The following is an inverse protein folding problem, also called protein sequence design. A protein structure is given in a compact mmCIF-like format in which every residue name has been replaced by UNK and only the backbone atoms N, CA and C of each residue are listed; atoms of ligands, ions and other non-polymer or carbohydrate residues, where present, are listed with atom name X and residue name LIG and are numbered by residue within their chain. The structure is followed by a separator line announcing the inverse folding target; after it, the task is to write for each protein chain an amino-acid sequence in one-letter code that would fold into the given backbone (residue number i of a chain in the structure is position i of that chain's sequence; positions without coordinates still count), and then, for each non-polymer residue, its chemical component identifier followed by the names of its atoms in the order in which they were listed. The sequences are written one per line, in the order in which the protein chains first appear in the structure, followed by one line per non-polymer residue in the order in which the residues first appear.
data_IF_820775132942
#
_entry.id   IF_820775132942
#
_cell.length_a   1.000
_cell.length_b   1.000
_cell.length_c   1.000
_cell.angle_alpha   90.00
_cell.angle_beta   90.00
_cell.angle_gamma   90.00
#
_symmetry.space_group_name_H-M   'P 1'
#
loop_
_entity.id
_entity.type
_entity.pdbx_description
1 polymer ?
#
# COMPACT_ATOMS: atom_id res chain seq x y z
N UNK A 1 -1.63 -0.35 -23.52
CA UNK A 1 -1.45 -1.52 -22.96
C UNK A 1 -2.96 -1.66 -22.46
N UNK A 2 -3.20 -3.06 -21.95
CA UNK A 2 -4.62 -3.10 -21.75
C UNK A 2 -4.30 -3.98 -20.11
N UNK A 3 -5.37 -3.42 -18.90
CA UNK A 3 -5.30 -4.41 -17.28
C UNK A 3 -7.18 -4.58 -17.24
N UNK A 4 -6.86 -5.21 -16.72
CA UNK A 4 -7.75 -6.10 -15.76
C UNK A 4 -8.03 -6.18 -14.59
N UNK A 5 -8.88 -5.45 -13.77
CA UNK A 5 -9.04 -5.03 -12.48
C UNK A 5 -10.57 -5.50 -12.21
N UNK A 6 -10.57 -7.09 -11.00
CA UNK A 6 -11.41 -7.53 -10.46
C UNK A 6 -11.73 -6.76 -8.94
N UNK A 7 -13.03 -6.90 -8.81
CA UNK A 7 -13.28 -5.90 -7.89
C UNK A 7 -14.51 -7.15 -7.34
N UNK A 8 -14.43 -8.07 -5.95
CA UNK A 8 -15.39 -8.52 -5.25
C UNK A 8 -15.53 -8.58 -3.72
N UNK A 9 -17.03 -8.53 -3.80
CA UNK A 9 -18.03 -8.22 -2.50
C UNK A 9 -17.09 -9.70 -1.80
N UNK A 10 -17.00 -9.75 -1.01
CA UNK A 10 -16.62 -10.80 -0.58
C UNK A 10 -15.51 -10.67 1.12
N UNK A 11 -15.18 -12.10 1.56
CA UNK A 11 -14.46 -12.00 3.18
C UNK A 11 -12.77 -12.61 2.68
N UNK A 12 -12.27 -11.81 3.31
CA UNK A 12 -10.88 -12.33 2.97
C UNK A 12 -10.09 -13.19 3.01
N UNK A 13 -10.98 -14.25 4.27
CA UNK A 13 -10.40 -15.37 5.25
C UNK A 13 -10.76 -16.06 3.66
N UNK A 14 -11.37 -15.97 2.94
CA UNK A 14 -11.79 -16.91 1.03
C UNK A 14 -11.06 -16.55 0.63
N UNK A 15 -10.67 -16.08 -0.20
CA UNK A 15 -9.96 -15.39 -1.89
C UNK A 15 -10.25 -16.65 -2.79
N UNK A 16 -11.29 -15.95 -3.52
CA UNK A 16 -11.80 -16.30 -4.74
C UNK A 16 -10.39 -16.51 -5.88
N UNK A 17 -9.68 -16.85 -5.48
CA UNK A 17 -7.95 -16.83 -6.56
C UNK A 17 -7.53 -18.10 -6.58
N UNK A 18 -6.90 -18.50 -6.98
CA UNK A 18 -5.95 -19.43 -7.50
C UNK A 18 -4.82 -18.99 -6.72
N UNK A 19 -3.86 -20.68 -6.10
CA UNK A 19 -2.85 -20.59 -6.04
C UNK A 19 -1.66 -19.76 -6.79
N UNK A 20 -0.72 -18.88 -5.85
CA UNK A 20 0.46 -18.60 -6.50
C UNK A 20 0.18 -17.55 -7.97
N UNK A 21 -0.99 -16.81 -8.30
CA UNK A 21 -1.71 -16.05 -9.05
C UNK A 21 -1.61 -14.67 -8.95
N UNK A 22 -0.67 -14.12 -7.59
CA UNK A 22 -0.66 -12.53 -7.69
C UNK A 22 0.82 -12.46 -7.19
N UNK A 23 1.12 -11.07 -7.89
CA UNK A 23 2.91 -10.77 -7.66
C UNK A 23 3.34 -10.05 -6.95
N UNK A 24 2.20 -9.22 -6.22
CA UNK A 24 2.21 -8.25 -5.63
C UNK A 24 0.85 -8.08 -4.48
N UNK A 25 1.14 -8.08 -3.36
CA UNK A 25 0.08 -7.38 -2.49
C UNK A 25 0.76 -6.58 -1.71
N UNK A 26 -0.58 -5.33 -1.64
CA UNK A 26 -0.84 -3.94 -1.45
C UNK A 26 -1.90 -3.50 -0.16
N UNK A 27 -1.82 -3.71 1.09
CA UNK A 27 -2.81 -3.50 1.73
C UNK A 27 -2.61 -2.78 2.84
N UNK A 28 -3.82 -2.82 3.79
CA UNK A 28 -3.88 -2.46 5.45
C UNK A 28 -4.93 -2.90 5.78
N UNK A 29 -5.00 -3.76 6.98
CA UNK A 29 -6.19 -4.17 7.24
C UNK A 29 -6.87 -3.59 8.20
N UNK A 30 -7.95 -4.14 9.17
CA UNK A 30 -8.55 -3.48 10.26
C UNK A 30 -7.40 -3.33 10.90
N UNK A 31 -7.05 -2.21 12.12
CA UNK A 31 -6.01 -2.51 13.19
C UNK A 31 -6.59 -2.90 14.18
N UNK A 32 -5.88 -4.16 14.86
CA UNK A 32 -6.33 -4.83 16.76
C UNK A 32 -6.06 -3.44 17.70
N UNK A 33 -7.26 -3.78 18.34
CA UNK A 33 -7.47 -2.48 19.15
C UNK A 33 -7.60 -1.28 19.16
N UNK A 34 -7.92 -1.07 17.84
CA UNK A 34 -8.25 0.49 17.27
C UNK A 34 -10.08 0.23 17.48
N UNK A 35 -10.21 1.19 18.22
CA UNK A 35 -11.59 1.12 18.90
C UNK A 35 -12.82 1.12 17.83
N UNK A 36 -12.78 1.35 16.77
CA UNK A 36 -13.68 1.56 15.35
C UNK A 36 -13.55 -0.03 14.76
N UNK A 37 -12.73 -1.08 15.09
CA UNK A 37 -12.70 -2.01 14.96
C UNK A 37 -13.18 -2.91 15.64
N UNK A 38 -13.73 -2.78 16.59
CA UNK A 38 -14.14 -3.59 17.88
C UNK A 38 -15.26 -3.84 17.54
N UNK A 39 -16.04 -3.53 17.12
CA UNK A 39 -17.60 -4.39 16.64
C UNK A 39 -17.28 -5.44 15.15
N UNK A 40 -16.39 -4.79 14.21
CA UNK A 40 -16.06 -5.95 13.37
C UNK A 40 -15.24 -7.33 13.56
N UNK A 41 -14.36 -6.86 14.50
CA UNK A 41 -13.62 -8.32 15.39
C UNK A 41 -14.52 -9.19 16.11
N UNK A 42 -15.43 -8.42 16.93
CA UNK A 42 -16.31 -9.11 17.98
C UNK A 42 -17.50 -10.13 16.87
N UNK A 43 -17.85 -9.16 15.48
CA UNK A 43 -18.68 -9.68 14.82
C UNK A 43 -18.31 -11.26 14.10
N UNK A 44 -16.68 -11.28 14.13
CA UNK A 44 -15.91 -12.16 13.08
C UNK A 44 -15.82 -13.31 14.77
N UNK A 45 -15.21 -13.07 15.95
CA UNK A 45 -15.36 -13.88 16.96
C UNK A 45 -16.22 -13.35 17.88
N UNK A 46 -17.23 -13.93 18.37
CA UNK A 46 -17.49 -13.17 19.74
C UNK A 46 -17.12 -13.47 21.08
N UNK A 47 -15.70 -14.45 21.00
CA UNK A 47 -15.02 -13.80 21.93
C UNK A 47 -13.77 -12.68 22.22
N UNK A 48 -13.80 -12.25 21.35
CA UNK A 48 -12.88 -10.87 21.07
C UNK A 48 -14.00 -9.54 21.84
N UNK A 49 -15.38 -9.86 21.61
CA UNK A 49 -16.24 -9.16 22.67
C UNK A 49 -16.39 -9.14 23.99
N UNK A 50 -16.22 -10.74 24.50
CA UNK A 50 -16.21 -10.77 25.79
C UNK A 50 -14.90 -10.59 26.70
N UNK A 51 -13.40 -10.55 26.06
CA UNK A 51 -12.43 -10.00 26.33
C UNK A 51 -12.40 -8.46 26.47
N UNK A 52 -12.75 -7.63 25.34
CA UNK A 52 -12.94 -6.45 25.42
C UNK A 52 -13.67 -6.04 26.75
N UNK A 53 -15.27 -6.64 27.12
CA UNK A 53 -16.26 -6.48 28.07
C UNK A 53 -15.09 -6.87 29.47
N UNK A 54 -14.83 -7.38 29.79
CA UNK A 54 -13.75 -8.16 30.76
C UNK A 54 -12.51 -6.92 31.26
N UNK A 55 -12.54 -5.92 29.77
CA UNK A 55 -10.67 -5.46 30.34
C UNK A 55 -9.76 -6.29 29.70
N UNK A 56 -9.68 -7.32 29.51
CA UNK A 56 -8.36 -7.98 28.65
C UNK A 56 -8.02 -7.85 27.81
N UNK A 57 -7.28 -6.78 27.23
CA UNK A 57 -6.69 -6.40 26.37
C UNK A 57 -5.49 -7.28 25.68
N UNK A 58 -5.32 -8.12 26.76
CA UNK A 58 -4.35 -9.09 25.56
C UNK A 58 -4.50 -10.05 25.00
N UNK A 59 -5.63 -10.67 25.99
CA UNK A 59 -6.63 -11.75 25.28
C UNK A 59 -7.46 -11.01 23.96
N UNK A 60 -7.56 -10.08 24.15
CA UNK A 60 -8.54 -9.38 23.18
C UNK A 60 -7.53 -9.07 21.47
N UNK A 61 -6.40 -8.71 22.06
CA UNK A 61 -5.13 -8.51 20.82
C UNK A 61 -5.09 -9.68 20.13
N UNK A 62 -4.70 -10.66 20.88
CA UNK A 62 -4.08 -12.34 20.42
C UNK A 62 -5.42 -12.71 19.65
N UNK A 63 -6.85 -12.40 19.85
CA UNK A 63 -7.83 -13.38 19.33
C UNK A 63 -7.87 -12.49 17.94
N UNK A 64 -8.08 -11.26 18.20
CA UNK A 64 -7.86 -9.89 16.83
C UNK A 64 -7.09 -10.29 15.81
N UNK A 65 -5.98 -10.76 15.77
CA UNK A 65 -4.85 -10.90 15.16
C UNK A 65 -5.01 -13.03 15.12
N UNK A 66 -5.61 -13.48 15.08
CA UNK A 66 -6.08 -14.97 15.33
C UNK A 66 -7.51 -14.80 13.75
N UNK A 67 -8.11 -13.99 14.30
CA UNK A 67 -9.03 -13.58 13.04
C UNK A 67 -8.28 -13.08 12.10
N UNK A 68 -7.42 -12.43 11.68
CA UNK A 68 -6.06 -11.76 10.85
C UNK A 68 -5.46 -12.70 10.31
N UNK A 69 -5.27 -13.87 10.87
CA UNK A 69 -4.21 -14.85 10.52
C UNK A 69 -4.65 -16.03 9.52
N UNK A 70 -5.90 -15.85 9.53
CA UNK A 70 -6.57 -16.94 8.16
C UNK A 70 -6.37 -16.00 7.21
N UNK A 71 -6.61 -14.65 6.76
CA UNK A 71 -6.07 -13.82 5.76
C UNK A 71 -4.44 -13.74 5.44
N UNK A 72 -4.20 -14.25 6.50
CA UNK A 72 -2.24 -13.93 5.80
C UNK A 72 -1.94 -15.30 5.39
N UNK A 73 -2.79 -16.70 5.95
CA UNK A 73 -2.36 -17.77 4.81
C UNK A 73 -2.98 -17.86 3.45
N UNK A 74 -4.19 -17.25 3.39
CA UNK A 74 -4.63 -16.61 2.02
C UNK A 74 -3.66 -15.87 1.46
N UNK A 75 -2.76 -15.03 2.01
CA UNK A 75 -2.01 -14.64 0.94
C UNK A 75 -0.78 -15.10 0.77
N UNK A 76 -0.79 -16.26 1.80
CA UNK A 76 0.36 -16.95 1.40
C UNK A 76 0.12 -17.90 0.14
N UNK A 77 -0.69 -18.02 0.09
CA UNK A 77 -1.43 -19.60 -0.81
C UNK A 77 -1.53 -18.65 -2.28
N UNK A 78 -2.04 -17.52 -2.07
CA UNK A 78 -2.16 -16.74 -3.79
C UNK A 78 -0.95 -16.09 -4.52
N UNK A 79 0.16 -15.65 -3.73
CA UNK A 79 1.44 -14.90 -3.44
C UNK A 79 2.70 -15.89 -4.55
N UNK A 80 2.45 -15.53 -5.39
CA UNK A 80 3.85 -16.13 -6.34
C UNK A 80 4.99 -16.33 -5.39
N UNK A 81 5.78 -17.57 -6.03
CA UNK A 81 6.84 -17.72 -5.45
C UNK A 81 8.06 -16.37 -5.73
N UNK A 82 8.22 -15.73 -4.80
CA UNK A 82 9.16 -14.02 -4.45
C UNK A 82 8.78 -13.05 -4.83
N UNK A 83 7.00 -13.56 -5.11
CA UNK A 83 6.17 -12.35 -4.87
C UNK A 83 5.96 -11.21 -3.45
N UNK A 84 5.92 -10.45 -3.18
CA UNK A 84 6.05 -9.15 -2.53
C UNK A 84 5.17 -9.32 -1.68
N UNK A 85 4.90 -9.22 -0.19
CA UNK A 85 3.24 -8.24 0.24
C UNK A 85 4.09 -7.21 1.25
N UNK A 86 2.87 -6.36 1.07
CA UNK A 86 3.44 -4.79 1.41
C UNK A 86 1.63 -4.55 2.42
N UNK A 87 2.10 -4.65 3.64
CA UNK A 87 1.50 -4.22 4.54
C UNK A 87 1.48 -3.28 5.57
N UNK A 88 0.51 -1.76 4.84
CA UNK A 88 0.69 -0.82 5.84
C UNK A 88 -0.40 -1.27 7.12
N UNK A 89 0.23 -0.72 8.23
CA UNK A 89 -0.47 -1.22 9.80
C UNK A 89 0.20 0.02 10.63
N UNK A 90 -0.46 0.12 11.60
CA UNK A 90 -0.07 1.37 12.75
C UNK A 90 -0.35 0.82 14.36
N UNK A 91 0.34 0.87 14.89
CA UNK A 91 0.08 0.36 16.11
C UNK A 91 -0.90 1.11 17.17
N UNK A 92 -1.56 0.75 17.87
CA UNK A 92 -2.70 0.86 18.75
C UNK A 92 -2.38 1.34 20.32
N UNK A 93 -2.54 2.68 20.61
CA UNK A 93 -2.43 2.93 21.75
C UNK A 93 -4.18 3.25 22.54
N UNK A 94 -4.09 1.85 23.13
CA UNK A 94 -5.71 2.19 24.26
C UNK A 94 -5.35 2.25 25.85
N UNK A 95 -6.41 3.02 26.36
CA UNK A 95 -6.68 2.23 27.84
C UNK A 95 -7.60 0.98 27.90
N UNK A 96 -7.31 0.61 29.16
CA UNK A 96 -8.41 -0.76 29.27
C UNK A 96 -8.48 -0.14 31.12
N UNK A 97 -8.97 -1.46 31.91
CA UNK A 97 -9.24 -1.33 33.37
C UNK A 97 -7.59 -1.24 33.85
N UNK A 98 -6.53 -1.76 33.36
CA UNK A 98 -5.46 -2.12 33.60
C UNK A 98 -4.66 -0.97 33.15
N UNK A 99 -4.52 -0.14 32.52
CA UNK A 99 -3.93 1.47 32.19
C UNK A 99 -3.81 1.68 30.74
N UNK A 100 -3.16 2.45 30.33
CA UNK A 100 -3.42 3.31 29.39
C UNK A 100 -1.67 2.24 28.52
N UNK A 101 -1.65 1.68 27.21
CA UNK A 101 -0.59 0.84 27.05
C UNK A 101 -0.40 0.93 25.62
N UNK A 102 0.58 0.67 24.77
CA UNK A 102 0.46 0.48 23.51
C UNK A 102 0.14 -1.39 23.24
N UNK A 103 -0.29 -1.14 21.95
CA UNK A 103 -0.20 -2.56 20.79
C UNK A 103 0.45 -3.02 19.84
N UNK A 104 1.41 -3.49 19.76
CA UNK A 104 2.49 -3.18 18.56
C UNK A 104 2.00 -4.37 16.95
N UNK A 105 1.07 -3.94 16.87
CA UNK A 105 0.12 -4.41 15.47
C UNK A 105 1.56 -4.88 14.86
N UNK A 106 2.89 -3.70 14.28
CA UNK A 106 3.39 -4.22 13.35
C UNK A 106 4.83 -5.24 13.34
N UNK A 107 4.43 -5.52 15.04
CA UNK A 107 5.64 -6.98 15.66
C UNK A 107 4.80 -7.73 15.10
N UNK A 108 3.79 -8.27 15.79
CA UNK A 108 2.90 -9.13 16.33
C UNK A 108 2.72 -9.93 14.22
N UNK A 109 2.16 -9.22 13.54
CA UNK A 109 2.22 -9.56 11.90
C UNK A 109 3.33 -10.04 11.15
N UNK A 110 4.14 -9.23 12.26
CA UNK A 110 5.76 -9.55 11.10
C UNK A 110 6.22 -11.23 11.89
N UNK A 111 5.64 -11.42 13.26
CA UNK A 111 5.77 -13.07 13.52
C UNK A 111 4.92 -13.45 13.06
N UNK A 112 3.98 -13.28 13.22
CA UNK A 112 2.75 -14.56 11.77
C UNK A 112 3.18 -14.46 10.28
N UNK A 113 3.87 -13.68 9.72
CA UNK A 113 4.57 -13.73 8.87
C UNK A 113 5.39 -14.97 8.58
N UNK A 114 6.41 -14.17 9.50
CA UNK A 114 7.83 -15.01 9.20
C UNK A 114 7.53 -16.76 9.70
N UNK A 115 6.52 -16.84 10.39
CA UNK A 115 6.23 -18.60 10.60
C UNK A 115 5.41 -18.64 9.61
N UNK A 116 5.13 -18.05 9.26
CA UNK A 116 4.67 -18.61 7.58
C UNK A 116 5.57 -18.82 6.37
N UNK A 117 7.24 -19.04 6.68
CA UNK A 117 8.18 -18.99 6.13
C UNK A 117 8.14 -17.69 4.96
N UNK A 118 7.39 -16.91 5.26
CA UNK A 118 7.75 -15.41 4.23
C UNK A 118 8.95 -14.61 4.94
N UNK A 119 9.75 -14.05 4.48
CA UNK A 119 10.64 -13.48 5.22
C UNK A 119 10.86 -11.99 4.75
N UNK A 120 10.66 -11.29 5.62
CA UNK A 120 10.90 -10.07 6.30
C UNK A 120 12.07 -9.41 5.13
N UNK A 121 11.60 -8.27 5.37
CA UNK A 121 12.95 -7.31 4.43
C UNK A 121 12.82 -6.21 5.12
N UNK A 122 13.47 -5.34 4.81
CA UNK A 122 13.47 -3.51 5.56
C UNK A 122 11.56 -3.53 5.43
N UNK A 123 11.57 -2.57 6.48
CA UNK A 123 10.50 -1.94 6.49
C UNK A 123 10.38 -0.63 6.43
N UNK A 124 9.34 -0.11 5.80
CA UNK A 124 9.38 1.39 6.07
C UNK A 124 8.63 2.08 6.94
N UNK A 125 9.25 3.20 7.55
CA UNK A 125 8.07 3.95 8.60
C UNK A 125 7.51 4.92 7.59
N UNK A 126 6.36 5.31 7.07
CA UNK A 126 5.73 6.21 7.24
C UNK A 126 4.94 7.14 7.92
N UNK A 127 5.83 8.78 8.08
CA UNK A 127 5.95 9.04 8.51
C UNK A 127 4.16 10.52 8.23
N UNK A 128 2.93 10.64 9.31
CA UNK A 128 2.14 11.23 8.90
C UNK A 128 2.42 12.87 8.72
N UNK A 129 2.46 13.60 7.93
CA UNK A 129 2.78 14.91 8.28
C UNK A 129 1.76 15.46 9.74
N UNK A 130 2.47 16.06 10.87
CA UNK A 130 1.12 16.06 11.80
C UNK A 130 1.33 17.29 12.09
N UNK A 131 0.20 17.89 11.64
CA UNK A 131 0.15 19.85 11.50
C UNK A 131 -0.46 19.95 13.47
N UNK A 132 -0.40 18.95 14.15
CA UNK A 132 -1.06 19.21 15.65
C UNK A 132 0.41 19.54 16.42
N UNK A 133 0.27 20.62 17.56
CA UNK A 133 1.44 20.89 18.17
C UNK A 133 1.56 20.25 19.29
N UNK A 134 0.25 19.24 19.87
CA UNK A 134 0.20 18.37 20.53
C UNK A 134 1.33 16.96 20.51
N UNK A 135 2.42 16.52 21.06
CA UNK A 135 3.54 15.61 20.71
C UNK A 135 3.13 14.73 21.35
N UNK A 136 2.32 15.30 22.49
CA UNK A 136 2.23 14.34 23.91
C UNK A 136 0.81 13.47 23.96
N UNK A 137 0.69 12.39 24.73
CA UNK A 137 -0.13 11.89 25.55
C UNK A 137 0.02 11.77 27.02
N UNK A 138 -1.54 11.69 28.07
CA UNK A 138 -1.35 11.74 29.17
C UNK A 138 -0.56 13.09 30.02
N UNK A 139 0.14 13.16 30.80
CA UNK A 139 0.24 14.10 31.89
C UNK A 139 0.69 15.27 31.13
N UNK A 140 0.93 16.01 29.93
CA UNK A 140 1.33 17.27 29.50
C UNK A 140 2.67 17.75 29.49
N UNK A 141 3.08 18.66 30.45
CA UNK A 141 4.45 19.24 30.86
C UNK A 141 4.84 18.82 31.91
N UNK A 142 4.57 17.79 33.17
CA UNK A 142 4.76 17.33 34.17
C UNK A 142 5.17 15.98 33.87
N UNK A 143 6.34 15.53 34.25
CA UNK A 143 7.10 14.30 34.52
C UNK A 143 6.39 13.21 35.52
N UNK A 144 5.87 12.08 35.21
CA UNK A 144 6.80 10.93 34.22
C UNK A 144 5.62 10.38 33.69
N UNK A 145 4.85 10.54 33.79
CA UNK A 145 3.42 10.58 32.90
C UNK A 145 3.26 11.06 31.27
N UNK A 146 3.99 11.97 31.09
CA UNK A 146 4.10 12.50 29.38
C UNK A 146 4.60 11.01 28.24
N UNK A 147 3.64 10.81 27.51
CA UNK A 147 4.11 9.64 26.31
C UNK A 147 4.13 10.39 24.95
N UNK A 148 5.07 9.51 24.31
CA UNK A 148 5.15 9.93 22.98
C UNK A 148 3.67 9.64 22.62
N UNK A 149 3.46 10.52 21.13
CA UNK A 149 2.11 10.07 20.16
C UNK A 149 2.56 9.34 19.01
N UNK A 150 2.16 8.76 18.89
CA UNK A 150 1.91 7.42 17.16
C UNK A 150 2.06 8.33 15.97
N UNK A 151 3.22 8.66 15.40
CA UNK A 151 3.16 9.88 14.64
C UNK A 151 4.15 8.85 13.12
N UNK A 152 3.78 7.76 12.99
CA UNK A 152 4.38 6.54 11.82
C UNK A 152 3.09 5.38 11.98
N UNK A 153 2.84 5.00 10.44
CA UNK A 153 2.80 3.64 10.62
C UNK A 153 3.66 2.46 9.90
N UNK A 154 3.70 1.48 10.15
CA UNK A 154 4.94 0.68 9.42
C UNK A 154 4.07 0.42 8.19
N UNK A 155 5.01 0.21 7.15
CA UNK A 155 4.76 -0.62 6.19
C UNK A 155 5.80 -1.85 6.21
N UNK A 156 5.25 -3.05 6.17
CA UNK A 156 5.53 -4.13 6.76
C UNK A 156 5.90 -4.95 5.42
N UNK A 157 7.17 -5.30 5.02
CA UNK A 157 7.33 -5.95 3.67
C UNK A 157 7.70 -7.35 3.65
N UNK A 158 7.96 -8.21 3.21
CA UNK A 158 7.65 -9.21 2.95
C UNK A 158 7.63 -9.80 1.55
N UNK A 159 8.95 -11.06 1.54
CA UNK A 159 8.90 -11.94 0.49
C UNK A 159 8.24 -13.17 0.40
N UNK A 160 7.55 -13.75 0.02
CA UNK A 160 7.20 -15.25 -0.81
C UNK A 160 8.68 -16.04 -0.77
N UNK A 161 9.20 -16.65 0.11
CA UNK A 161 10.65 -17.49 -0.40
C UNK A 161 11.47 -16.51 -1.08
N UNK A 162 12.18 -17.42 -2.00
CA UNK A 162 13.44 -17.03 -2.94
C UNK A 162 12.84 -15.71 -3.60
N UNK A 163 14.00 -15.05 -4.38
CA UNK A 163 13.84 -14.14 -5.04
C UNK A 163 13.12 -14.50 -6.65
N UNK A 164 12.38 -13.54 -6.74
CA UNK A 164 11.72 -13.45 -7.74
C UNK A 164 12.40 -13.58 -9.46
N UNK A 165 12.31 -14.18 -10.34
CA UNK A 165 13.12 -13.78 -12.08
C UNK A 165 12.59 -13.27 -12.50
N UNK A 166 12.65 -12.60 -13.60
CA UNK A 166 12.33 -12.10 -14.62
C UNK A 166 13.26 -12.32 -16.00
N UNK A 167 13.16 -12.65 -17.16
CA UNK A 167 13.71 -13.04 -18.69
C UNK A 167 14.98 -11.63 -18.69
N UNK A 168 16.30 -12.18 -18.66
CA UNK A 168 16.97 -10.73 -19.04
C UNK A 168 16.39 -10.19 -20.64
N UNK A 169 16.32 -8.67 -19.92
CA UNK A 169 15.97 -8.09 -21.25
C UNK A 169 14.43 -7.74 -21.42
N UNK A 170 13.38 -8.64 -20.59
CA UNK A 170 11.93 -8.28 -20.80
C UNK A 170 11.55 -7.17 -21.03
N UNK A 171 10.83 -6.37 -21.58
CA UNK A 171 10.75 -4.94 -22.06
C UNK A 171 9.63 -4.64 -21.06
N UNK A 172 8.38 -5.61 -20.55
CA UNK A 172 7.58 -4.83 -19.16
C UNK A 172 8.57 -5.25 -17.87
N UNK A 173 10.04 -5.19 -17.78
CA UNK A 173 10.59 -5.01 -16.41
C UNK A 173 11.36 -3.66 -16.77
N UNK A 174 12.29 -3.25 -18.30
CA UNK A 174 12.64 -2.05 -18.06
C UNK A 174 12.33 -1.28 -18.24
N UNK A 175 10.73 -0.83 -19.23
CA UNK A 175 9.59 0.03 -19.31
C UNK A 175 9.12 0.34 -18.05
N UNK A 176 9.11 -0.66 -17.05
CA UNK A 176 8.72 -0.24 -15.88
C UNK A 176 9.37 0.29 -14.72
N UNK A 177 10.78 0.36 -15.05
CA UNK A 177 12.03 1.53 -14.44
C UNK A 177 11.44 2.53 -13.53
N UNK A 178 12.20 2.86 -12.71
CA UNK A 178 11.82 4.63 -12.21
C UNK A 178 13.38 5.09 -12.54
N UNK A 179 13.33 6.15 -12.00
CA UNK A 179 13.99 7.06 -11.98
C UNK A 179 15.17 7.14 -10.98
N UNK A 180 16.77 6.93 -11.30
CA UNK A 180 18.15 7.01 -10.28
C UNK A 180 17.11 7.90 -8.97
N UNK A 181 16.92 8.82 -9.13
CA UNK A 181 16.50 9.98 -7.89
C UNK A 181 15.15 9.50 -7.29
N UNK A 182 14.12 8.96 -7.90
CA UNK A 182 13.06 8.17 -7.64
C UNK A 182 13.64 7.23 -6.56
N UNK A 183 14.76 5.85 -6.82
CA UNK A 183 14.47 4.95 -6.68
C UNK A 183 15.34 5.22 -4.98
N UNK A 184 16.32 6.64 -5.15
CA UNK A 184 17.01 6.70 -3.89
C UNK A 184 16.24 7.42 -2.55
N UNK A 185 15.25 8.15 -3.01
CA UNK A 185 13.86 8.74 -2.26
C UNK A 185 12.99 7.66 -1.59
N UNK A 186 12.60 6.07 -2.69
CA UNK A 186 11.76 5.57 -2.59
C UNK A 186 12.39 4.30 -1.50
N UNK A 187 13.57 3.63 -1.93
CA UNK A 187 13.82 3.28 -0.81
C UNK A 187 15.03 3.50 0.21
N UNK A 188 14.45 4.67 0.82
CA UNK A 188 14.44 5.19 2.56
C UNK A 188 13.70 4.01 3.34
N UNK A 189 14.12 3.75 3.92
CA UNK A 189 13.27 3.07 5.21
C UNK A 189 12.70 4.63 6.07
N UNK A 190 12.27 5.83 5.86
CA UNK A 190 11.26 6.52 6.01
C UNK A 190 10.92 7.73 5.03
N UNK A 191 9.79 7.54 5.39
CA UNK A 191 8.44 8.47 4.20
C UNK A 191 8.00 9.16 4.66
N UNK A 192 7.97 10.65 4.35
CA UNK A 192 7.35 11.78 4.86
C UNK A 192 6.43 12.17 3.66
N UNK A 193 5.25 11.97 3.62
CA UNK A 193 4.31 12.24 2.97
C UNK A 193 2.85 12.48 3.57
N UNK A 194 2.47 13.65 2.79
CA UNK A 194 1.11 14.10 3.26
C UNK A 194 -0.06 13.40 3.15
N UNK A 195 -0.75 12.99 4.08
CA UNK A 195 -2.30 12.73 4.10
C UNK A 195 -3.06 13.13 2.82
N UNK A 196 -3.52 12.74 1.68
CA UNK A 196 -4.23 13.48 0.54
C UNK A 196 -5.41 14.51 1.71
N UNK A 197 -5.32 15.65 1.64
CA UNK A 197 -6.07 16.43 2.35
C UNK A 197 -7.54 16.20 1.01
N UNK A 198 -7.54 16.45 0.44
CA UNK A 198 -7.84 16.59 -1.03
C UNK A 198 -9.04 16.18 -1.72
N UNK A 199 -9.30 15.13 -1.73
CA UNK A 199 -9.96 13.95 -2.65
C UNK A 199 -10.63 12.96 -2.16
N UNK A 200 -11.06 12.65 -0.84
CA UNK A 200 -12.09 12.17 0.28
C UNK A 200 -13.00 12.48 1.09
N UNK A 201 -14.18 12.88 0.98
CA UNK A 201 -14.84 13.08 1.92
C UNK A 201 -14.41 12.60 3.65
N UNK A 202 -14.11 13.73 4.18
CA UNK A 202 -12.98 12.82 5.68
C UNK A 202 -13.88 12.16 6.11
N UNK A 203 -15.36 11.89 6.30
CA UNK A 203 -16.30 10.90 6.72
C UNK A 203 -16.20 9.59 6.47
N UNK A 204 -16.05 9.45 5.02
CA UNK A 204 -16.02 8.48 4.29
C UNK A 204 -14.01 7.73 4.62
N UNK A 205 -12.93 8.63 4.24
CA UNK A 205 -11.86 8.72 5.10
C UNK A 205 -11.54 7.87 6.45
N UNK A 206 -12.19 8.57 7.30
CA UNK A 206 -12.40 7.86 8.81
C UNK A 206 -13.02 6.40 8.98
N UNK A 207 -14.32 6.24 8.15
CA UNK A 207 -14.79 5.10 8.14
C UNK A 207 -13.84 3.76 7.38
N UNK A 208 -12.78 4.36 6.71
CA UNK A 208 -12.03 3.22 5.55
C UNK A 208 -10.44 3.01 6.09
N UNK A 209 -10.08 3.85 7.05
CA UNK A 209 -8.89 3.83 7.49
C UNK A 209 -7.96 4.12 6.29
N UNK A 210 -8.30 4.49 4.99
CA UNK A 210 -7.80 4.26 3.80
C UNK A 210 -6.21 5.47 3.94
N UNK A 211 -5.13 4.93 3.47
CA UNK A 211 -3.91 5.28 2.89
C UNK A 211 -4.17 6.52 1.75
N UNK A 212 -3.25 7.36 1.68
CA UNK A 212 -3.14 8.15 0.53
C UNK A 212 -2.74 7.04 -0.89
N UNK A 213 -2.94 7.98 -2.20
CA UNK A 213 -2.53 7.12 -2.95
C UNK A 213 -1.24 7.01 -3.77
N UNK A 214 -0.57 8.40 -3.03
CA UNK A 214 0.89 8.32 -3.22
C UNK A 214 1.60 6.67 -2.80
N UNK A 215 1.14 6.12 -1.45
CA UNK A 215 1.68 5.24 -0.90
C UNK A 215 1.98 3.70 -1.53
N UNK A 216 0.62 3.13 -2.05
CA UNK A 216 0.44 1.93 -3.26
C UNK A 216 1.22 2.31 -4.19
N UNK A 217 1.05 3.32 -4.86
CA UNK A 217 1.44 3.82 -6.46
C UNK A 217 2.68 3.68 -6.30
N UNK A 218 3.73 4.46 -5.04
CA UNK A 218 5.36 3.98 -4.93
C UNK A 218 5.37 2.63 -4.93
N UNK A 219 4.62 1.85 -3.59
CA UNK A 219 5.06 0.08 -3.52
C UNK A 219 4.69 -0.61 -4.84
N UNK A 220 3.86 -0.08 -5.24
CA UNK A 220 3.25 -0.91 -6.81
C UNK A 220 4.63 -0.71 -8.01
N UNK A 221 5.25 0.24 -8.14
CA UNK A 221 6.38 0.83 -8.83
C UNK A 221 7.31 0.10 -8.50
N UNK A 222 7.59 0.05 -7.43
CA UNK A 222 9.03 -0.59 -6.71
C UNK A 222 8.86 -2.10 -6.46
N UNK A 223 7.82 -2.73 -6.35
CA UNK A 223 7.63 -4.17 -6.10
C UNK A 223 6.90 -5.07 -7.25
N UNK A 224 6.31 -4.34 -8.57
CA UNK A 224 5.96 -5.01 -9.59
C UNK A 224 6.29 -4.67 -11.02
N UNK A 225 6.14 -5.27 -12.02
CA UNK A 225 6.58 -5.11 -13.07
C UNK A 225 5.06 -4.87 -14.20
N UNK A 226 4.80 -4.31 -15.16
CA UNK A 226 3.76 -4.27 -16.17
C UNK A 226 2.58 -5.33 -16.11
N UNK A 227 1.95 -5.72 -16.58
CA UNK A 227 1.36 -7.01 -16.83
C UNK A 227 1.08 -7.34 -15.48
N UNK A 228 1.48 -7.83 -14.05
CA UNK A 228 1.92 -7.98 -13.04
C UNK A 228 0.36 -7.63 -11.79
N UNK A 229 0.19 -8.52 -11.47
CA UNK A 229 -1.10 -8.83 -10.63
C UNK A 229 -1.20 -7.87 -9.37
N UNK A 230 -1.75 -6.94 -8.62
CA UNK A 230 -1.57 -6.47 -7.19
C UNK A 230 -2.89 -6.74 -6.81
N UNK A 231 -2.80 -7.49 -5.78
CA UNK A 231 -3.96 -7.79 -4.99
C UNK A 231 -4.22 -6.72 -3.35
N UNK A 232 -5.33 -6.33 -3.11
CA UNK A 232 -5.13 -6.25 -1.95
C UNK A 232 -7.23 -6.72 -1.33
N UNK A 233 -6.94 -7.39 0.04
CA UNK A 233 -8.18 -8.13 0.51
C UNK A 233 -8.69 -7.43 1.35
N UNK A 234 -8.01 -5.90 1.39
CA UNK A 234 -9.34 -5.08 2.26
C UNK A 234 -9.02 -3.67 1.59
N UNK A 235 -10.19 -4.14 0.73
CA UNK A 235 -9.58 -3.42 -0.62
C UNK A 235 -10.83 -1.48 -0.12
N UNK A 236 -11.53 -1.40 0.79
CA UNK A 236 -12.24 -0.94 1.09
C UNK A 236 -12.58 0.34 0.33
N UNK A 237 -12.07 1.71 -0.15
CA UNK A 237 -12.37 2.20 -0.97
C UNK A 237 -11.60 2.59 -2.09
N UNK A 238 -10.89 1.33 -2.32
CA UNK A 238 -9.93 1.00 -3.67
C UNK A 238 -8.55 1.78 -4.01
N UNK A 239 -8.04 2.49 -2.80
CA UNK A 239 -7.12 2.95 -3.43
C UNK A 239 -5.75 2.10 -3.89
N UNK A 240 -5.66 1.18 -3.57
CA UNK A 240 -4.81 0.44 -3.87
C UNK A 240 -5.01 -0.06 -5.39
N UNK A 241 -6.09 -0.67 -5.42
CA UNK A 241 -6.70 -0.92 -7.30
C UNK A 241 -6.38 0.62 -7.66
N UNK A 242 -6.31 2.15 -7.64
CA UNK A 242 -6.55 3.11 -8.68
C UNK A 242 -5.34 3.00 -8.53
N UNK A 243 -3.88 2.60 -7.69
CA UNK A 243 -2.63 3.04 -7.91
C UNK A 243 -2.21 1.61 -8.76
N UNK A 244 -2.77 0.36 -8.64
CA UNK A 244 -2.16 -0.54 -9.93
C UNK A 244 -2.95 0.01 -11.56
N UNK A 245 -4.16 0.52 -11.33
CA UNK A 245 -4.67 0.98 -12.95
C UNK A 245 -3.49 2.64 -13.02
N UNK A 246 -3.72 3.18 -12.14
CA UNK A 246 -2.92 4.48 -12.66
C UNK A 246 -0.96 3.68 -13.11
N UNK A 247 -0.89 2.80 -12.17
CA UNK A 247 0.57 1.80 -12.52
C UNK A 247 0.75 1.27 -13.81
N UNK A 248 -0.47 1.25 -14.51
CA UNK A 248 -0.52 0.14 -15.60
C UNK A 248 -0.51 -1.77 -15.28
N UNK A 249 -0.56 -1.93 -13.92
CA UNK A 249 -1.05 -3.30 -13.68
C UNK A 249 -2.12 -3.74 -13.35
N UNK A 250 -2.45 -4.85 -13.60
CA UNK A 250 -3.62 -5.68 -12.95
C UNK A 250 -4.14 -5.51 -11.77
N UNK A 251 -5.23 -5.73 -11.15
CA UNK A 251 -5.82 -5.62 -10.15
C UNK A 251 -7.21 -6.89 -9.39
N UNK A 252 -6.86 -6.80 -7.92
CA UNK A 252 -7.87 -7.73 -7.57
C UNK A 252 -8.01 -6.92 -6.37
N UNK A 253 -9.16 -6.96 -5.73
CA UNK A 253 -9.68 -6.03 -4.57
C UNK A 253 -10.55 -7.05 -3.91
N UNK A 254 -10.87 -7.57 -2.60
CA UNK A 254 -11.75 -7.92 -2.26
C UNK A 254 -12.51 -6.82 -0.97
N UNK A 255 -13.62 -6.98 -0.72
CA UNK A 255 -14.12 -5.85 0.41
C UNK A 255 -15.48 -6.54 1.09
N UNK A 256 -15.79 -6.57 1.93
CA UNK A 256 -17.14 -7.23 2.53
C UNK A 256 -17.96 -6.26 2.20
N UNK A 257 -18.21 -4.76 2.99
CA UNK A 257 -18.80 -4.30 2.80
C UNK A 257 -19.24 -3.26 1.36
N UNK A 258 -20.18 -3.87 0.83
CA UNK A 258 -20.39 -3.37 -0.72
C UNK A 258 -20.82 -1.94 -0.74
N UNK A 259 -21.45 -1.27 0.27
CA UNK A 259 -21.30 0.49 0.26
C UNK A 259 -19.45 1.21 -0.25
N UNK A 260 -18.67 0.75 0.79
CA UNK A 260 -17.38 0.53 0.18
C UNK A 260 -16.76 0.33 -1.47
N UNK A 261 -16.98 -0.55 -1.78
CA UNK A 261 -16.97 -1.14 -2.98
C UNK A 261 -17.77 0.33 -4.06
N UNK A 262 -18.97 0.69 -3.48
CA UNK A 262 -19.57 1.34 -4.71
C UNK A 262 -18.43 2.80 -4.48
N UNK A 263 -17.72 2.89 -3.96
CA UNK A 263 -17.05 4.57 -3.85
C UNK A 263 -16.04 4.48 -4.75
N UNK A 264 -15.31 3.28 -4.89
CA UNK A 264 -14.31 3.28 -5.84
C UNK A 264 -15.06 3.48 -7.25
N UNK A 265 -16.46 3.20 -7.72
CA UNK A 265 -16.79 3.91 -8.48
C UNK A 265 -16.63 5.25 -9.41
N UNK A 266 -16.87 6.27 -8.44
CA UNK A 266 -16.52 7.86 -8.87
C UNK A 266 -15.35 7.84 -8.50
N UNK A 267 -14.63 7.06 -7.86
CA UNK A 267 -12.62 7.82 -7.79
C UNK A 267 -12.45 7.52 -9.51
N UNK A 268 -12.84 6.04 -9.82
CA UNK A 268 -12.27 5.79 -11.48
C UNK A 268 -12.56 6.55 -12.60
N UNK A 269 -13.88 7.73 -12.80
CA UNK A 269 -13.81 8.92 -13.06
C UNK A 269 -12.73 9.68 -13.18
N UNK A 270 -12.51 10.09 -12.32
CA UNK A 270 -11.31 10.65 -12.15
C UNK A 270 -9.66 10.37 -12.85
N UNK A 271 -9.82 9.04 -12.85
CA UNK A 271 -8.41 8.15 -13.15
C UNK A 271 -7.57 8.79 -14.17
N UNK A 272 -8.38 8.89 -15.36
CA UNK A 272 -7.46 9.30 -16.40
C UNK A 272 -6.63 10.63 -16.38
N UNK A 273 -7.37 11.46 -15.90
CA UNK A 273 -6.39 12.93 -15.72
C UNK A 273 -5.52 12.76 -14.49
N UNK A 274 -5.99 11.67 -13.33
CA UNK A 274 -4.88 11.56 -12.01
C UNK A 274 -3.87 10.86 -12.65
N UNK A 275 -4.04 10.11 -13.27
CA UNK A 275 -2.89 9.10 -13.93
C UNK A 275 -1.73 10.12 -14.76
N UNK A 276 -2.48 10.44 -16.11
CA UNK A 276 -1.79 11.53 -16.67
C UNK A 276 -0.95 12.76 -15.59
N UNK A 277 -1.35 13.23 -15.21
CA UNK A 277 -0.78 13.94 -14.05
C UNK A 277 0.40 13.45 -13.06
N UNK A 278 0.49 12.31 -12.66
CA UNK A 278 1.07 11.34 -12.13
C UNK A 278 2.54 11.06 -12.64
N UNK A 279 2.00 10.53 -13.96
CA UNK A 279 3.54 10.13 -14.84
C UNK A 279 3.74 11.89 -15.30
N UNK A 280 3.21 12.91 -15.93
CA UNK A 280 3.69 13.83 -16.36
C UNK A 280 4.42 14.89 -14.84
N UNK A 281 3.72 14.83 -13.97
CA UNK A 281 4.85 15.34 -12.76
C UNK A 281 5.98 14.57 -12.80
N UNK A 282 6.17 13.18 -12.80
CA UNK A 282 7.65 12.24 -12.80
C UNK A 282 8.45 12.46 -13.63
N UNK A 283 8.29 12.92 -15.25
CA UNK A 283 8.50 13.30 -16.13
C UNK A 283 9.00 15.00 -15.88
N UNK A 284 8.45 15.68 -15.10
CA UNK A 284 8.68 16.48 -14.77
C UNK A 284 10.23 17.10 -14.18
N UNK A 285 9.54 16.13 -12.84
CA UNK A 285 10.47 16.19 -11.73
C UNK A 285 11.82 15.63 -12.08
N UNK A 286 12.07 14.50 -13.03
CA UNK A 286 13.29 13.95 -13.80
C UNK A 286 13.95 15.10 -14.78
N UNK A 287 13.57 15.88 -15.29
CA UNK A 287 14.07 17.13 -16.11
C UNK A 287 14.61 18.34 -15.62
N UNK A 288 14.21 18.86 -14.21
CA UNK A 288 14.46 19.57 -13.01
C UNK A 288 15.70 18.66 -12.22
N UNK A 289 15.43 17.45 -12.27
CA UNK A 289 17.28 17.07 -11.64
C UNK A 289 18.20 16.52 -12.08
N UNK A 290 17.92 16.55 -13.68
CA UNK A 290 18.93 16.75 -14.72
C UNK A 290 19.60 17.98 -14.78
N UNK A 291 18.67 18.80 -14.74
CA UNK A 291 19.32 20.29 -15.08
C UNK A 291 20.37 20.61 -13.92
N UNK A 292 19.84 20.36 -11.86
CA UNK A 292 20.12 20.22 -10.89
C UNK A 292 21.42 19.48 -11.09
N UNK A 293 21.74 18.28 -11.56
CA UNK A 293 22.53 17.30 -11.68
C UNK A 293 24.10 18.01 -12.54
N UNK A 294 23.30 18.51 -13.66
CA UNK A 294 24.19 19.35 -14.61
C UNK A 294 24.86 20.86 -13.87
N UNK A 295 23.99 20.96 -13.31
CA UNK A 295 24.18 22.54 -12.55
C UNK A 295 25.05 21.83 -11.43
N UNK A 296 25.25 21.02 -10.80
CA UNK A 296 26.36 20.30 -10.20
C UNK A 296 27.71 20.21 -10.49
N UNK A 297 27.46 20.05 -11.35
CA UNK A 297 28.92 19.95 -12.53
C UNK A 297 29.21 17.94 -12.93
N UNK A 298 28.03 17.52 -12.93
CA UNK A 298 27.72 15.90 -13.81
C UNK A 298 27.19 15.96 -14.40
N UNK A 299 26.81 15.34 -14.95
CA UNK A 299 26.21 14.48 -16.49
C UNK A 299 25.83 12.98 -16.47
N UNK A 300 24.12 13.18 -16.42
CA UNK A 300 24.01 11.42 -16.52
C UNK A 300 24.45 10.62 -18.06
N UNK A 301 24.45 9.31 -17.54
CA UNK A 301 25.67 8.72 -18.55
C UNK A 301 24.95 7.87 -19.96
N UNK A 302 23.61 8.38 -19.83
CA UNK A 302 23.17 7.55 -20.82
C UNK A 302 21.36 8.35 -21.97
N UNK A 303 21.26 8.06 -22.70
CA UNK A 303 20.05 8.82 -23.21
C UNK A 303 18.76 7.67 -22.92
N UNK A 304 17.79 8.68 -22.93
CA UNK A 304 16.70 7.69 -22.71
C UNK A 304 15.54 7.24 -24.35
N UNK A 305 15.08 6.19 -24.60
CA UNK A 305 15.18 5.82 -25.17
C UNK A 305 13.39 6.58 -26.28
N UNK A 306 12.63 6.54 -24.89
CA UNK A 306 11.10 7.39 -25.12
C UNK A 306 11.62 8.51 -24.76
N UNK A 307 11.89 9.80 -24.27
CA UNK A 307 12.09 10.31 -23.88
C UNK A 307 13.40 11.45 -23.91
N UNK A 308 13.17 12.71 -24.45
CA UNK A 308 14.09 13.72 -25.23
C UNK A 308 14.82 14.66 -23.51
N UNK A 309 15.66 13.75 -22.97
CA UNK A 309 16.39 13.91 -21.81
C UNK A 309 17.22 12.79 -21.50
N UNK A 310 18.19 13.28 -20.85
CA UNK A 310 19.27 11.45 -20.58
C UNK A 310 19.25 10.83 -19.15
N UNK A 311 19.49 9.69 -18.89
CA UNK A 311 19.06 9.61 -17.91
C UNK A 311 20.24 8.79 -16.98
N UNK A 312 20.85 8.33 -15.87
CA UNK A 312 21.20 8.23 -14.95
C UNK A 312 22.17 6.76 -15.03
N UNK A 313 21.40 5.91 -15.67
CA UNK A 313 22.67 4.57 -15.69
C UNK A 313 21.52 3.53 -16.84
N UNK A 314 22.24 2.67 -17.11
CA UNK A 314 21.90 1.66 -18.20
C UNK A 314 20.11 1.29 -18.05
N UNK A 315 20.13 0.64 -16.75
CA UNK A 315 18.75 0.08 -16.68
C UNK A 315 17.13 1.13 -16.98
N UNK A 316 17.94 2.82 -16.78
CA UNK A 316 16.36 3.10 -17.17
C UNK A 316 15.92 3.80 -18.35
N UNK A 317 17.25 3.52 -19.47
CA UNK A 317 17.06 3.82 -20.51
C UNK A 317 16.20 3.38 -21.35
N UNK A 318 15.37 2.51 -21.38
CA UNK A 318 14.00 2.33 -21.61
C UNK A 318 12.35 2.13 -20.62
N UNK A 319 12.78 3.24 -19.96
CA UNK A 319 11.61 3.18 -19.04
C UNK A 319 10.93 4.40 -19.95
N UNK A 320 9.28 3.86 -19.61
CA UNK A 320 8.13 4.08 -20.32
C UNK A 320 7.05 4.21 -19.46
N UNK A 321 6.31 5.42 -19.30
CA UNK A 321 5.30 5.88 -18.30
C UNK A 321 4.05 5.69 -19.39
N UNK A 322 2.82 5.08 -18.66
CA UNK A 322 1.66 5.16 -19.19
C UNK A 322 0.54 5.96 -18.59
N UNK A 323 -0.09 6.45 -19.05
CA UNK A 323 -1.40 7.12 -18.48
C UNK A 323 -2.66 6.42 -19.08
N UNK A 324 -3.66 5.63 -17.85
CA UNK A 324 -4.79 5.79 -18.16
C UNK A 324 -5.93 6.68 -19.53
N UNK A 325 -6.13 5.78 -20.72
CA UNK A 325 -6.87 6.19 -22.05
C UNK A 325 -8.18 6.59 -21.63
N UNK A 326 -8.70 4.92 -21.35
CA UNK A 326 -9.88 4.59 -21.10
C UNK A 326 -10.17 3.66 -19.66
N UNK A 327 -11.34 3.86 -19.24
CA UNK A 327 -11.81 2.88 -18.55
C UNK A 327 -13.25 2.02 -18.60
N UNK A 328 -13.50 0.73 -19.30
CA UNK A 328 -14.51 0.60 -19.39
C UNK A 328 -15.09 -0.59 -18.07
N UNK A 329 -16.58 -0.21 -17.78
CA UNK A 329 -17.06 -1.46 -16.32
C UNK A 329 -17.13 -2.43 -16.94
N UNK A 330 -16.64 -3.94 -16.45
CA UNK A 330 -17.40 -5.13 -16.94
C UNK A 330 -17.99 -6.11 -15.25
N UNK A 331 -18.73 -7.13 -16.15
CA UNK A 331 -19.20 -7.72 -15.18
C UNK A 331 -18.46 -7.92 -13.86
N UNK A 332 -16.97 -8.50 -13.98
CA UNK A 332 -16.32 -8.81 -12.53
C UNK A 332 -15.65 -7.43 -11.77
N UNK A 333 -16.09 -6.13 -12.66
CA UNK A 333 -15.15 -4.77 -12.23
C UNK A 333 -14.92 -4.24 -13.53
N UNK A 334 -13.61 -3.95 -13.79
CA UNK A 334 -13.37 -2.98 -14.84
C UNK A 334 -11.88 -3.47 -16.09
N UNK A 335 -12.01 -3.18 -17.07
CA UNK A 335 -10.62 -3.20 -18.19
C UNK A 335 -10.81 -1.46 -18.72
N UNK A 336 -9.39 -1.91 -18.30
CA UNK A 336 -8.36 -0.37 -18.43
C UNK A 336 -7.55 -0.05 -19.77
N UNK A 337 -7.74 0.75 -20.49
CA UNK A 337 -6.83 0.99 -21.95
C UNK A 337 -5.50 1.80 -21.16
N UNK A 338 -4.48 1.79 -21.56
CA UNK A 338 -3.15 3.00 -21.10
C UNK A 338 -2.86 3.28 -22.53
N UNK A 339 -1.89 4.41 -22.68
CA UNK A 339 -1.53 5.26 -23.39
C UNK A 339 -0.11 5.69 -23.20
N UNK A 340 1.23 5.62 -23.80
CA UNK A 340 2.16 5.99 -23.20
C UNK A 340 2.29 7.69 -23.28
N UNK A 341 3.05 8.07 -21.94
CA UNK A 341 3.30 9.53 -22.15
C UNK A 341 4.55 10.16 -22.24
N UNK A 342 3.85 10.72 -23.52
CA UNK A 342 5.62 11.92 -24.20
C UNK A 342 5.96 13.23 -23.38
#
# INVERSE_FOLDING_TARGET
METSHRVVTGDARELPLADDSVELVVTSPPYPMIEMWDDIFAALDPDVGVALDEGDGDRAFELMHDVLDSVWAEIERVLVPGGIACINVGDATRSLDDGFRSYPNHAEITDRFTDRDMRALPDILWRKPTNSGAKFMGSGMVPPNAYPTLEHEHILVFRNGERRRLEPGADRRYESAYFWEERNEWFSDLWELPGEAQDIDDGLRDRSGAFPLAIPYRLVSMFSVYDDTVLDPFLGTGTTTLAAMAGARNSVGVERDPDLVRALAERVERLPDRSERLARERLADHREWVEQYRDAGKEPGYEAEHYDFAVNTKQERRIRLYAVDGVERTDEGYRVTHTPVE
#
